data_IF_081906987582
#
_entry.id   IF_081906987582
#
_cell.length_a   1.000
_cell.length_b   1.000
_cell.length_c   1.000
_cell.angle_alpha   90.00
_cell.angle_beta   90.00
_cell.angle_gamma   90.00
#
_symmetry.space_group_name_H-M   'P 1'
#
loop_
_entity.id
_entity.type
_entity.pdbx_description
1 polymer ?
#
# COMPACT_ATOMS: atom_id res chain seq x y z
N UNK A 1 22.66 -7.40 10.40
CA UNK A 1 21.57 -6.86 11.08
C UNK A 1 20.69 -6.17 10.25
N UNK A 2 20.70 -5.04 9.83
CA UNK A 2 19.51 -4.31 8.95
C UNK A 2 19.45 -4.95 7.85
N UNK A 3 19.79 -6.16 7.02
CA UNK A 3 19.39 -6.53 5.64
C UNK A 3 18.25 -7.37 6.45
N UNK A 4 18.23 -8.66 7.67
CA UNK A 4 17.12 -9.10 8.16
C UNK A 4 16.21 -8.65 8.55
N UNK A 5 16.42 -7.29 9.24
CA UNK A 5 14.97 -6.45 9.86
C UNK A 5 14.22 -6.29 7.96
N UNK A 6 15.05 -4.67 7.36
CA UNK A 6 14.31 -5.04 6.15
C UNK A 6 13.67 -5.63 5.58
N UNK A 7 14.42 -7.31 5.41
CA UNK A 7 13.41 -8.52 4.87
C UNK A 7 12.28 -8.56 5.01
N UNK A 8 12.03 -8.83 6.52
CA UNK A 8 11.19 -9.29 7.13
C UNK A 8 9.76 -7.85 7.17
N UNK A 9 10.41 -6.56 7.58
CA UNK A 9 9.46 -5.66 6.62
C UNK A 9 8.77 -5.60 5.67
N UNK A 10 9.72 -5.99 4.70
CA UNK A 10 9.54 -6.33 3.11
C UNK A 10 8.35 -7.36 3.51
N UNK A 11 8.47 -8.85 3.80
CA UNK A 11 7.02 -9.51 3.97
C UNK A 11 6.13 -9.47 4.36
N UNK A 12 6.71 -8.23 5.78
CA UNK A 12 5.29 -8.16 7.02
C UNK A 12 4.62 -7.21 5.40
N UNK A 13 4.91 -6.14 4.57
CA UNK A 13 4.32 -5.14 4.12
C UNK A 13 3.48 -5.74 2.97
N UNK A 14 4.43 -7.02 2.10
CA UNK A 14 3.45 -7.26 0.91
C UNK A 14 2.54 -8.25 1.34
N UNK A 15 2.40 -8.80 2.51
CA UNK A 15 1.90 -9.83 2.90
C UNK A 15 0.81 -8.92 3.56
N UNK A 16 0.98 -7.75 3.94
CA UNK A 16 -0.41 -6.78 4.93
C UNK A 16 -0.72 -6.23 3.46
N UNK A 17 -0.49 -5.54 2.53
CA UNK A 17 -0.63 -5.20 1.32
C UNK A 17 -2.03 -6.01 0.46
N UNK A 18 -1.12 -7.15 0.26
CA UNK A 18 -2.21 -7.73 -0.59
C UNK A 18 -3.42 -9.00 -0.20
N UNK A 19 -3.36 -8.57 1.32
CA UNK A 19 -4.46 -8.98 2.25
C UNK A 19 -5.26 -7.86 1.97
N UNK A 20 -5.06 -6.66 2.55
CA UNK A 20 -5.65 -5.39 2.43
C UNK A 20 -6.49 -5.32 1.20
N UNK A 21 -5.49 -5.94 0.13
CA UNK A 21 -6.46 -5.56 -1.19
C UNK A 21 -7.46 -6.56 -1.89
N UNK A 22 -6.98 -7.85 -1.37
CA UNK A 22 -7.79 -8.98 -1.41
C UNK A 22 -9.53 -8.35 -0.54
N UNK A 23 -8.97 -8.00 0.80
CA UNK A 23 -10.27 -7.53 1.75
C UNK A 23 -11.10 -6.52 0.73
N UNK A 24 -10.20 -5.37 -0.01
CA UNK A 24 -10.88 -4.29 -0.40
C UNK A 24 -11.65 -4.38 -1.87
N UNK A 25 -10.73 -5.41 -2.21
CA UNK A 25 -11.75 -6.00 -3.43
C UNK A 25 -12.97 -6.83 -3.48
N UNK A 26 -12.57 -7.79 -2.82
CA UNK A 26 -14.29 -8.92 -2.33
C UNK A 26 -14.93 -7.99 -1.52
N UNK A 27 -14.84 -6.92 -0.84
CA UNK A 27 -16.09 -5.74 -0.36
C UNK A 27 -16.33 -5.18 -1.53
N UNK A 28 -16.00 -4.31 -2.18
CA UNK A 28 -16.72 -3.83 -2.88
C UNK A 28 -16.97 -4.42 -4.52
N UNK A 29 -16.41 -5.56 -4.49
CA UNK A 29 -17.82 -6.53 -5.86
C UNK A 29 -18.57 -7.27 -4.75
N UNK A 30 -18.60 -7.25 -3.95
CA UNK A 30 -20.28 -7.67 -2.59
C UNK A 30 -21.21 -6.46 -2.93
N UNK A 31 -20.60 -5.52 -2.64
CA UNK A 31 -20.94 -3.96 -2.30
C UNK A 31 -21.90 -4.02 -3.58
N UNK A 32 -21.05 -3.99 -5.08
CA UNK A 32 -21.82 -3.34 -6.00
C UNK A 32 -22.65 -4.65 -7.00
N UNK A 33 -22.74 -5.95 -6.27
CA UNK A 33 -23.54 -7.09 -6.49
C UNK A 33 -24.66 -7.23 -5.32
N UNK A 34 -24.58 -6.02 -4.64
CA UNK A 34 -25.79 -5.92 -3.44
C UNK A 34 -27.21 -6.14 -3.80
N UNK A 35 -28.26 -6.77 -4.08
CA UNK A 35 -29.44 -6.63 -4.27
C UNK A 35 -29.74 -6.92 -6.05
N UNK A 36 -28.51 -8.16 -6.64
CA UNK A 36 -28.67 -8.44 -7.90
C UNK A 36 -28.83 -9.87 -7.71
N UNK A 37 -29.27 -10.88 -8.35
CA UNK A 37 -29.59 -12.24 -8.16
C UNK A 37 -28.21 -12.90 -8.09
N UNK A 38 -27.42 -12.35 -8.42
CA UNK A 38 -25.95 -12.71 -8.07
C UNK A 38 -25.01 -12.24 -6.92
N UNK A 39 -26.22 -11.78 -6.35
CA UNK A 39 -24.74 -11.77 -4.72
C UNK A 39 -25.03 -13.09 -3.69
N UNK A 40 -23.55 -13.27 -3.89
CA UNK A 40 -23.41 -14.20 -2.91
C UNK A 40 -22.79 -13.67 -1.62
N UNK A 41 -22.88 -14.41 -0.59
CA UNK A 41 -21.83 -14.30 0.80
C UNK A 41 -20.31 -14.90 0.25
N UNK A 42 -19.91 -15.25 -0.68
CA UNK A 42 -18.48 -15.98 -0.90
C UNK A 42 -17.35 -14.65 -1.04
N UNK A 43 -16.62 -14.53 -0.04
CA UNK A 43 -15.74 -13.43 -0.01
C UNK A 43 -14.72 -13.94 -1.03
N UNK A 44 -14.84 -13.29 -2.33
CA UNK A 44 -13.84 -13.46 -3.98
C UNK A 44 -12.87 -11.94 -3.71
N UNK A 45 -11.56 -12.08 -3.38
CA UNK A 45 -11.04 -10.78 -3.72
C UNK A 45 -9.91 -11.43 -4.57
N UNK A 46 -9.42 -10.35 -5.17
CA UNK A 46 -8.04 -10.69 -6.42
C UNK A 46 -6.90 -8.85 -5.88
N UNK A 47 -6.17 -9.72 -6.34
CA UNK A 47 -4.75 -8.88 -6.09
C UNK A 47 -4.03 -9.64 -7.61
N UNK A 48 -2.98 -8.21 -8.41
CA UNK A 48 -2.37 -9.13 -9.06
C UNK A 48 -0.53 -9.21 -8.29
N UNK A 49 0.05 -10.38 -9.10
CA UNK A 49 1.55 -11.10 -8.35
C UNK A 49 2.51 -9.69 -8.28
N UNK A 50 2.61 -8.81 -9.11
CA UNK A 50 3.14 -8.06 -8.68
C UNK A 50 3.10 -6.63 -7.39
N UNK A 51 1.81 -7.37 -7.13
CA UNK A 51 1.33 -5.89 -5.92
C UNK A 51 2.31 -6.37 -4.72
N UNK A 52 3.27 -7.72 -4.94
CA UNK A 52 3.44 -7.96 -3.70
C UNK A 52 4.65 -7.57 -2.94
N UNK A 53 5.96 -7.02 -4.48
CA UNK A 53 7.16 -6.57 -4.52
C UNK A 53 6.82 -5.11 -4.48
N UNK A 54 5.62 -4.49 -4.96
CA UNK A 54 4.94 -3.15 -4.93
C UNK A 54 4.78 -2.64 -3.47
N UNK A 55 3.98 -3.52 -2.47
CA UNK A 55 3.97 -3.43 -0.90
C UNK A 55 4.97 -3.74 0.25
N UNK A 56 6.12 -4.29 -0.58
CA UNK A 56 7.18 -4.75 0.14
C UNK A 56 7.97 -3.84 0.21
N UNK A 57 8.04 -2.77 -0.95
CA UNK A 57 9.11 -1.84 -1.27
C UNK A 57 8.37 -0.51 -0.13
N UNK A 58 7.32 -0.68 0.51
CA UNK A 58 7.28 0.45 1.68
C UNK A 58 8.14 0.32 2.63
N UNK A 59 8.60 -1.25 3.25
CA UNK A 59 9.84 -1.63 3.95
C UNK A 59 10.80 -0.63 3.78
N UNK A 60 11.32 0.40 2.64
CA UNK A 60 12.40 0.98 2.53
C UNK A 60 11.87 2.52 2.51
N UNK A 61 11.03 2.99 2.19
CA UNK A 61 10.50 4.42 3.18
C UNK A 61 10.34 4.51 4.27
N UNK A 62 10.42 3.36 5.18
CA UNK A 62 10.41 3.97 6.44
C UNK A 62 11.87 4.35 6.87
N UNK A 63 12.35 3.51 6.96
CA UNK A 63 14.38 4.48 7.57
C UNK A 63 14.27 5.95 7.06
N UNK A 64 13.47 5.82 5.39
CA UNK A 64 14.42 7.00 4.24
C UNK A 64 13.19 7.71 5.01
N UNK A 65 11.72 7.89 5.23
CA UNK A 65 10.90 8.77 5.37
C UNK A 65 9.73 9.01 6.48
N UNK A 66 9.59 8.49 7.42
CA UNK A 66 8.94 7.34 8.39
C UNK A 66 9.84 8.31 9.05
N UNK A 67 10.96 8.04 9.88
CA UNK A 67 11.97 8.33 11.31
C UNK A 67 12.46 9.87 10.70
N UNK A 68 12.50 10.44 9.81
CA UNK A 68 12.63 12.09 9.61
C UNK A 68 11.22 12.78 9.75
N UNK A 69 10.12 12.27 9.25
CA UNK A 69 8.68 12.96 9.43
C UNK A 69 8.02 13.17 10.48
N UNK A 70 8.12 12.00 11.07
CA UNK A 70 7.14 11.25 12.38
C UNK A 70 6.74 12.26 13.49
N UNK A 71 7.84 13.29 13.73
CA UNK A 71 7.28 14.39 14.56
C UNK A 71 6.85 15.01 14.33
N UNK A 72 6.49 15.39 12.71
CA UNK A 72 6.70 16.61 12.16
C UNK A 72 4.42 16.71 12.06
N UNK A 73 3.79 17.76 11.80
CA UNK A 73 2.55 17.77 12.39
C UNK A 73 1.51 16.79 11.17
N UNK A 74 1.10 16.16 11.76
CA UNK A 74 0.30 14.67 11.23
C UNK A 74 -0.08 15.20 9.60
N UNK A 75 -0.86 16.87 9.55
CA UNK A 75 -1.37 17.06 8.08
C UNK A 75 -0.35 16.85 7.25
N UNK A 76 0.74 17.49 7.43
CA UNK A 76 1.99 17.57 6.27
C UNK A 76 2.49 16.09 6.29
N UNK A 77 2.46 15.60 7.20
CA UNK A 77 3.10 13.53 7.09
C UNK A 77 1.76 13.13 6.19
N UNK A 78 0.88 13.74 6.38
CA UNK A 78 -0.72 12.78 5.86
C UNK A 78 -0.44 13.57 4.30
N UNK A 79 -0.31 14.58 4.03
CA UNK A 79 0.36 15.31 2.42
C UNK A 79 1.42 14.55 2.05
N UNK A 80 2.71 14.17 2.81
CA UNK A 80 3.72 13.67 2.51
C UNK A 80 3.28 12.08 1.90
N UNK A 81 2.69 11.82 2.69
CA UNK A 81 2.41 9.93 2.04
C UNK A 81 1.73 9.98 1.19
N UNK A 82 0.77 10.95 1.19
CA UNK A 82 -0.18 10.73 -0.30
C UNK A 82 0.71 10.88 -1.35
N UNK A 83 2.01 12.21 -1.44
CA UNK A 83 2.41 12.36 -2.96
C UNK A 83 3.18 11.45 -2.65
N UNK A 84 3.95 10.40 -1.82
CA UNK A 84 4.98 9.52 -1.86
C UNK A 84 4.03 8.27 -2.65
N UNK A 85 3.16 7.80 -2.36
CA UNK A 85 1.81 7.07 -2.84
C UNK A 85 1.17 7.36 -3.98
N UNK A 86 1.33 8.39 -4.56
CA UNK A 86 0.23 8.43 -5.80
C UNK A 86 1.97 8.48 -6.61
N UNK A 87 3.22 9.07 -6.48
CA UNK A 87 4.33 8.82 -7.36
C UNK A 87 5.05 7.33 -7.16
N UNK A 88 4.38 6.43 -6.41
CA UNK A 88 4.55 5.22 -6.62
C UNK A 88 4.03 4.19 -7.32
N UNK A 89 2.44 4.74 -7.09
CA UNK A 89 1.64 4.34 -8.15
C UNK A 89 1.56 4.54 -9.68
N UNK A 90 1.90 5.97 -9.74
CA UNK A 90 2.22 6.60 -11.17
C UNK A 90 3.28 5.32 -11.64
N UNK A 91 4.60 5.71 -10.81
CA UNK A 91 5.78 4.81 -11.46
C UNK A 91 5.64 3.30 -11.91
N UNK A 92 5.10 2.84 -10.75
CA UNK A 92 4.73 1.17 -10.43
C UNK A 92 3.53 0.87 -12.17
N UNK A 93 3.08 1.94 -11.83
CA UNK A 93 1.50 1.75 -13.09
C UNK A 93 2.44 1.38 -14.59
N UNK A 94 3.14 2.54 -14.90
CA UNK A 94 4.00 3.17 -15.70
C UNK A 94 4.83 1.81 -16.42
N UNK A 95 5.47 1.63 -15.06
CA UNK A 95 6.63 0.27 -15.95
C UNK A 95 6.42 -0.71 -16.27
N UNK A 96 5.13 -0.99 -15.11
CA UNK A 96 4.27 -2.43 -15.73
C UNK A 96 3.58 -2.35 -16.90
N UNK A 97 2.86 -1.04 -17.62
CA UNK A 97 2.36 -0.71 -18.84
C UNK A 97 3.45 -1.26 -20.19
N UNK A 98 4.91 -0.59 -19.61
CA UNK A 98 5.88 -0.98 -20.52
C UNK A 98 6.51 -1.85 -20.61
N UNK A 99 6.44 -2.94 -19.66
CA UNK A 99 6.87 -4.18 -19.68
C UNK A 99 5.98 -5.36 -20.15
N UNK A 100 4.85 -5.13 -19.53
CA UNK A 100 4.08 -6.08 -19.62
C UNK A 100 2.87 -5.88 -20.97
N UNK A 101 2.71 -4.67 -21.12
CA UNK A 101 1.59 -4.25 -22.07
C UNK A 101 0.73 -3.14 -21.02
N UNK A 102 0.26 -3.88 -20.18
CA UNK A 102 -1.09 -3.50 -19.09
C UNK A 102 -0.51 -2.73 -17.90
N UNK A 103 -1.88 -1.77 -17.51
CA UNK A 103 -1.64 -1.30 -16.13
C UNK A 103 -2.28 -1.97 -14.97
N UNK A 104 -2.56 -2.94 -14.55
CA UNK A 104 -3.27 -3.58 -14.01
C UNK A 104 -4.65 -2.40 -13.01
N UNK A 105 -4.38 -1.79 -12.85
CA UNK A 105 -5.24 -0.56 -12.14
C UNK A 105 -5.62 0.33 -13.00
N UNK A 106 -5.50 0.35 -14.49
CA UNK A 106 -6.16 1.28 -15.04
C UNK A 106 -6.95 2.22 -15.08
N UNK A 107 -7.29 3.71 -14.22
CA UNK A 107 -8.43 4.44 -14.34
C UNK A 107 -8.40 4.63 -15.63
N UNK A 108 -10.02 4.72 -15.84
CA UNK A 108 -10.59 5.80 -16.61
C UNK A 108 -11.46 6.40 -16.17
N UNK A 109 -12.12 6.66 -15.26
CA UNK A 109 -13.16 7.43 -14.89
C UNK A 109 -12.31 8.63 -13.76
N UNK A 110 -13.21 9.63 -12.85
CA UNK A 110 -12.45 10.05 -12.25
C UNK A 110 -11.56 11.19 -11.93
N UNK A 111 -11.35 12.14 -11.82
CA UNK A 111 -9.79 13.32 -11.92
C UNK A 111 -8.54 11.80 -12.14
N UNK A 112 -8.19 11.55 -12.79
CA UNK A 112 -6.84 10.77 -13.06
C UNK A 112 -5.81 11.49 -13.48
N UNK A 113 -4.43 11.20 -13.92
CA UNK A 113 -3.25 11.65 -14.41
C UNK A 113 -3.22 9.76 -15.41
N UNK A 114 -3.00 10.31 -16.74
CA UNK A 114 -2.56 9.11 -17.38
C UNK A 114 -3.06 7.58 -16.97
N UNK A 115 -3.85 8.11 -16.57
CA UNK A 115 -4.52 6.36 -15.75
C UNK A 115 -3.97 6.05 -14.90
N UNK A 116 -2.68 6.30 -14.30
CA UNK A 116 -2.17 5.56 -13.49
C UNK A 116 -2.51 5.94 -11.62
N UNK A 117 -2.67 7.49 -11.55
CA UNK A 117 -3.30 8.01 -10.15
C UNK A 117 -4.75 8.28 -10.48
N UNK A 118 -5.55 8.85 -9.39
CA UNK A 118 -6.92 8.82 -9.15
C UNK A 118 -6.16 10.11 -7.92
N UNK A 119 -6.60 11.33 -8.17
CA UNK A 119 -6.29 12.53 -7.46
C UNK A 119 -7.33 12.41 -6.42
N UNK A 120 -8.57 12.24 -6.62
CA UNK A 120 -9.90 12.21 -5.93
C UNK A 120 -9.91 11.09 -4.52
N UNK A 121 -8.40 10.21 -4.81
CA UNK A 121 -8.42 9.31 -4.10
C UNK A 121 -7.58 10.21 -2.67
N UNK A 122 -6.75 11.16 -2.97
CA UNK A 122 -5.80 11.94 -1.74
C UNK A 122 -6.22 11.66 -0.18
N UNK A 123 -7.37 12.13 -0.29
CA UNK A 123 -7.70 11.77 1.25
C UNK A 123 -7.65 10.18 1.64
N UNK A 124 -8.18 9.85 0.95
CA UNK A 124 -7.92 8.19 1.20
C UNK A 124 -6.25 7.65 1.59
N UNK A 125 -5.64 8.13 0.92
CA UNK A 125 -4.68 8.01 0.69
C UNK A 125 -3.27 8.46 1.68
N UNK A 126 -3.92 9.88 2.29
CA UNK A 126 -3.46 10.43 3.61
C UNK A 126 -3.74 9.63 4.80
N UNK A 127 -4.89 9.22 4.76
CA UNK A 127 -5.24 8.15 5.93
C UNK A 127 -4.28 7.28 6.04
N UNK A 128 -4.18 6.57 4.95
CA UNK A 128 -3.37 4.79 4.82
C UNK A 128 -1.95 5.18 4.65
N UNK A 129 -1.74 6.04 4.22
CA UNK A 129 -0.28 6.53 4.91
C UNK A 129 0.29 6.59 6.53
N UNK A 130 -0.71 7.44 6.89
CA UNK A 130 -0.67 7.33 8.50
C UNK A 130 -0.79 6.15 9.34
N UNK A 131 -1.44 5.00 8.54
CA UNK A 131 -1.60 3.86 8.97
C UNK A 131 -1.11 2.84 8.77
N UNK A 132 0.58 3.26 7.27
CA UNK A 132 1.42 2.32 7.31
C UNK A 132 2.12 3.08 8.13
N UNK A 133 2.46 4.00 8.57
CA UNK A 133 3.30 4.78 9.33
C UNK A 133 3.12 3.93 10.71
N UNK A 134 2.24 4.08 11.25
CA UNK A 134 1.75 3.43 12.45
C UNK A 134 2.50 1.80 12.61
N UNK A 135 2.06 1.32 11.47
CA UNK A 135 2.36 -0.66 11.19
C UNK A 135 3.84 -0.54 11.12
N UNK A 136 4.80 0.55 10.97
CA UNK A 136 6.20 0.42 10.44
C UNK A 136 6.86 0.82 11.77
N UNK A 137 5.97 1.82 12.56
CA UNK A 137 7.08 1.93 13.75
C UNK A 137 6.87 1.21 14.70
N UNK A 138 5.13 0.21 15.15
CA UNK A 138 5.16 -0.56 15.70
C UNK A 138 5.79 -2.02 15.47
N UNK A 139 6.21 -2.02 14.02
CA UNK A 139 6.87 -3.45 13.48
C UNK A 139 8.54 -3.33 13.97
N UNK A 140 9.47 -2.34 13.36
CA UNK A 140 10.50 -1.99 13.97
C UNK A 140 10.75 -1.98 15.07
N UNK A 141 9.78 -1.26 15.93
CA UNK A 141 10.02 -1.43 17.45
C UNK A 141 9.80 -3.05 18.54
N UNK A 142 9.04 -3.99 17.92
CA UNK A 142 9.01 -5.09 17.77
C UNK A 142 10.48 -5.90 17.35
N UNK A 143 11.14 -5.86 16.08
CA UNK A 143 11.94 -6.47 15.68
C UNK A 143 13.25 -6.16 16.48
N UNK A 144 13.32 -4.38 16.84
CA UNK A 144 14.68 -4.24 17.45
C UNK A 144 14.84 -4.82 18.63
N UNK A 145 13.39 -4.75 19.78
CA UNK A 145 13.42 -5.64 20.73
C UNK A 145 13.76 -7.19 20.75
N UNK A 146 13.24 -7.41 19.94
CA UNK A 146 13.64 -9.04 19.37
C UNK A 146 15.38 -9.34 19.05
N UNK A 147 15.88 -8.36 18.24
CA UNK A 147 17.53 -8.65 17.90
C UNK A 147 18.59 -7.98 19.28
N UNK A 148 17.65 -7.20 20.61
CA UNK A 148 18.63 -6.60 21.14
C UNK A 148 18.49 -8.30 22.39
N UNK A 149 17.58 -9.25 21.88
CA UNK A 149 17.85 -9.90 23.43
C UNK A 149 18.02 -11.31 22.71
N UNK A 150 17.86 -11.69 21.80
CA UNK A 150 18.69 -13.30 20.44
C UNK A 150 19.19 -12.72 19.70
N UNK A 151 20.56 -12.11 19.85
CA UNK A 151 21.83 -11.94 19.14
C UNK A 151 22.18 -12.94 17.91
#
# INVERSE_FOLDING_TARGET
>A
MHFKKTLLLFLLFACVGITAEIFFTAIYDAVKQHGTPHFSLKFQGQSYIWMFPIYGCISFMGPILVDRIHSWNIFLRALIYAVVIFSFEFLSGWLLEVFTGSCPWKYREGLHIAGYIRLDYAVAWMGFGLMVEQIYLFASKVLDHFHAHHP
#
